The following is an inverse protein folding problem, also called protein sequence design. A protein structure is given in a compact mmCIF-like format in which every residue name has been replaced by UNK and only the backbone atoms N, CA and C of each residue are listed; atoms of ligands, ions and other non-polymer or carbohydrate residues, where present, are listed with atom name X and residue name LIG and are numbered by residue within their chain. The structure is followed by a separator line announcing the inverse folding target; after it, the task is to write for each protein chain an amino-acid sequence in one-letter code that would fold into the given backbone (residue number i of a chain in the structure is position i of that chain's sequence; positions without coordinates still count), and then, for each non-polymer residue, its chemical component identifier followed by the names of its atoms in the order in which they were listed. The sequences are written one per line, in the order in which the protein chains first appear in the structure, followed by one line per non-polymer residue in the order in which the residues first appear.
data_IF_737131975316
#
_entry.id   IF_737131975316
#
_cell.length_a   1.000
_cell.length_b   1.000
_cell.length_c   1.000
_cell.angle_alpha   90.00
_cell.angle_beta   90.00
_cell.angle_gamma   90.00
#
_symmetry.space_group_name_H-M   'P 1'
#
loop_
_entity.id
_entity.type
_entity.pdbx_description
1 polymer ?
#
# COMPACT_ATOMS: atom_id res chain seq x y z
N UNK A 1 -45.90 25.77 23.38
CA UNK A 1 -43.84 26.22 22.82
C UNK A 1 -43.78 24.55 23.54
N UNK A 2 -43.60 24.37 22.14
CA UNK A 2 -42.94 22.68 21.84
C UNK A 2 -41.35 22.78 22.01
N UNK A 3 -40.78 22.08 22.92
CA UNK A 3 -39.49 22.18 23.10
C UNK A 3 -38.79 21.68 22.23
N UNK A 4 -37.86 22.35 21.32
CA UNK A 4 -37.09 21.73 19.87
C UNK A 4 -36.46 20.74 20.38
N UNK A 5 -36.40 19.33 19.76
CA UNK A 5 -35.58 18.79 19.26
C UNK A 5 -34.27 19.09 18.77
N UNK A 6 -32.90 19.21 19.57
CA UNK A 6 -31.71 19.30 19.51
C UNK A 6 -31.52 18.16 19.28
N UNK A 7 -31.45 17.96 17.61
CA UNK A 7 -30.58 17.01 16.83
C UNK A 7 -29.48 16.92 17.53
N UNK A 8 -29.38 14.88 18.27
CA UNK A 8 -28.28 14.64 18.55
C UNK A 8 -27.55 14.48 17.66
N UNK A 9 -26.17 15.20 17.53
CA UNK A 9 -24.82 15.64 16.61
C UNK A 9 -24.79 14.05 16.49
N UNK A 10 -24.90 13.39 15.81
CA UNK A 10 -24.02 11.42 15.76
C UNK A 10 -22.61 12.38 15.79
N UNK A 11 -21.97 11.96 16.82
CA UNK A 11 -20.28 12.52 16.88
C UNK A 11 -19.78 11.16 16.47
N UNK A 12 -19.73 11.16 15.29
CA UNK A 12 -18.54 9.99 14.79
C UNK A 12 -17.37 10.05 14.77
N UNK A 13 -17.14 8.83 15.62
CA UNK A 13 -15.56 8.91 15.57
C UNK A 13 -14.42 9.04 14.47
N UNK A 14 -13.22 9.59 14.66
CA UNK A 14 -12.69 9.70 13.97
C UNK A 14 -12.81 8.93 13.15
N UNK A 15 -12.26 7.87 13.49
CA UNK A 15 -11.77 6.46 12.48
C UNK A 15 -12.88 6.07 11.64
N UNK A 16 -14.77 6.28 12.24
CA UNK A 16 -15.62 6.32 11.30
C UNK A 16 -15.69 7.70 10.24
N UNK A 17 -14.87 8.89 10.68
CA UNK A 17 -15.22 9.69 9.61
C UNK A 17 -13.66 9.52 8.18
N UNK A 18 -13.25 8.82 8.93
CA UNK A 18 -12.18 8.48 7.77
C UNK A 18 -12.54 7.34 6.91
N UNK A 19 -13.32 5.74 7.21
CA UNK A 19 -14.24 5.21 6.87
C UNK A 19 -14.99 5.83 5.68
N UNK A 20 -15.76 6.51 6.31
CA UNK A 20 -16.64 7.39 5.20
C UNK A 20 -16.37 8.43 4.15
N UNK A 21 -15.24 8.50 4.81
CA UNK A 21 -14.38 9.31 3.03
C UNK A 21 -13.74 8.74 2.44
N UNK A 22 -13.15 7.20 2.74
CA UNK A 22 -12.54 6.45 1.36
C UNK A 22 -13.51 6.00 0.68
N UNK A 23 -14.77 5.95 1.83
CA UNK A 23 -16.11 4.93 0.60
C UNK A 23 -16.35 6.40 -0.22
N UNK A 24 -16.63 7.64 0.08
CA UNK A 24 -17.04 8.50 -0.79
C UNK A 24 -16.19 8.75 -1.79
N UNK A 25 -15.00 8.77 -1.64
CA UNK A 25 -14.26 8.68 -2.42
C UNK A 25 -13.96 7.67 -3.21
N UNK A 26 -14.15 6.45 -2.56
CA UNK A 26 -14.53 5.30 -4.17
C UNK A 26 -15.55 5.45 -4.69
N UNK A 27 -16.56 6.06 -4.55
CA UNK A 27 -17.76 6.15 -5.21
C UNK A 27 -17.81 7.63 -6.33
N UNK A 28 -16.90 8.38 -6.26
CA UNK A 28 -16.52 9.72 -6.74
C UNK A 28 -15.53 9.12 -7.99
N UNK A 29 -14.73 8.05 -7.17
CA UNK A 29 -13.51 7.63 -8.45
C UNK A 29 -13.97 6.83 -9.14
N UNK A 30 -15.30 5.60 -9.18
CA UNK A 30 -16.27 5.00 -9.73
C UNK A 30 -17.22 6.10 -10.78
N UNK A 31 -18.02 7.17 -9.96
CA UNK A 31 -18.32 7.91 -11.23
C UNK A 31 -17.44 8.54 -12.31
N UNK A 32 -16.08 8.72 -11.83
CA UNK A 32 -15.40 9.86 -12.68
C UNK A 32 -14.81 8.91 -13.90
N UNK A 33 -14.31 7.85 -13.59
CA UNK A 33 -14.15 6.44 -14.86
C UNK A 33 -15.14 6.01 -15.15
N UNK A 34 -16.73 6.12 -14.28
CA UNK A 34 -17.96 5.68 -15.71
C UNK A 34 -18.07 6.92 -16.80
N UNK A 35 -17.65 7.84 -16.69
CA UNK A 35 -17.82 8.82 -17.99
C UNK A 35 -17.45 8.64 -19.21
N UNK A 36 -17.95 8.87 -20.20
CA UNK A 36 -17.76 8.55 -21.49
C UNK A 36 -16.30 8.99 -21.79
N UNK A 37 -15.99 10.66 -21.58
CA UNK A 37 -14.51 10.78 -21.90
C UNK A 37 -13.44 9.96 -21.42
N UNK A 38 -14.08 8.94 -20.32
CA UNK A 38 -12.41 8.30 -19.60
C UNK A 38 -12.40 7.23 -20.54
N UNK A 39 -13.38 6.70 -21.05
CA UNK A 39 -12.86 5.16 -22.13
C UNK A 39 -12.81 5.48 -23.45
N UNK A 40 -11.98 4.61 -24.03
CA UNK A 40 -11.76 5.09 -25.95
C UNK A 40 -12.86 4.51 -26.36
N UNK A 41 -13.03 4.86 -27.58
CA UNK A 41 -14.42 5.15 -28.46
C UNK A 41 -14.91 3.26 -28.89
N UNK A 42 -15.73 3.17 -28.54
CA UNK A 42 -16.30 1.60 -28.83
C UNK A 42 -15.87 0.64 -27.79
N UNK A 43 -15.93 1.39 -26.53
CA UNK A 43 -14.92 0.13 -25.49
C UNK A 43 -16.36 0.20 -24.10
N UNK A 44 -16.92 -0.53 -23.98
CA UNK A 44 -18.14 -0.52 -22.65
C UNK A 44 -17.68 -1.50 -21.65
N UNK A 45 -17.79 -0.87 -20.59
CA UNK A 45 -16.86 -1.35 -19.27
C UNK A 45 -18.11 -1.81 -18.22
N UNK A 46 -17.61 -2.81 -17.71
CA UNK A 46 -19.23 -3.01 -16.47
C UNK A 46 -18.96 -2.21 -15.34
N UNK A 47 -20.03 -2.23 -14.59
CA UNK A 47 -20.36 -1.20 -14.02
C UNK A 47 -19.42 -1.79 -12.05
N UNK A 48 -19.57 -3.13 -12.34
CA UNK A 48 -18.57 -4.19 -11.59
C UNK A 48 -17.02 -3.63 -11.55
N UNK A 49 -16.84 -3.60 -12.73
CA UNK A 49 -15.21 -3.47 -13.43
C UNK A 49 -14.47 -2.48 -13.26
N UNK A 50 -15.49 -1.08 -13.33
CA UNK A 50 -15.34 0.71 -13.61
C UNK A 50 -14.86 0.65 -11.95
N UNK A 51 -16.33 0.00 -10.83
CA UNK A 51 -16.02 0.10 -9.39
C UNK A 51 -14.69 -0.59 -8.77
N UNK A 52 -14.04 -1.54 -9.81
CA UNK A 52 -13.08 -2.22 -9.42
C UNK A 52 -11.69 -1.52 -9.29
N UNK A 53 -11.54 -1.06 -10.78
CA UNK A 53 -10.44 -0.15 -11.17
C UNK A 53 -10.36 1.14 -10.46
N UNK A 54 -11.68 1.78 -10.20
CA UNK A 54 -11.73 3.16 -9.18
C UNK A 54 -11.26 2.66 -7.86
N UNK A 55 -11.72 1.57 -7.05
CA UNK A 55 -11.44 0.97 -5.94
C UNK A 55 -9.99 0.72 -5.79
N UNK A 56 -9.47 0.03 -6.56
CA UNK A 56 -7.90 -0.27 -6.86
C UNK A 56 -7.42 1.27 -7.04
N UNK A 57 -7.54 1.88 -7.92
CA UNK A 57 -6.70 3.13 -7.75
C UNK A 57 -6.63 4.06 -6.58
N UNK A 58 -7.62 3.64 -6.24
CA UNK A 58 -7.76 4.68 -4.78
C UNK A 58 -7.05 3.98 -3.47
N UNK A 59 -7.44 3.05 -3.55
CA UNK A 59 -6.46 1.52 -2.49
C UNK A 59 -4.76 1.94 -2.55
N UNK A 60 -4.72 2.23 -4.25
CA UNK A 60 -3.38 2.05 -4.75
C UNK A 60 -2.81 0.70 -4.74
N UNK A 61 -3.57 -0.42 -5.05
CA UNK A 61 -3.40 -1.82 -4.92
C UNK A 61 -3.35 -1.92 -6.54
N UNK A 62 -3.91 -1.64 -7.50
CA UNK A 62 -3.24 -2.36 -9.26
C UNK A 62 -3.57 -3.63 -10.12
N UNK A 63 -4.38 -4.14 -8.88
CA UNK A 63 -5.52 -4.98 -9.54
C UNK A 63 -5.97 -4.33 -10.52
N UNK A 64 -6.50 -4.93 -11.97
CA UNK A 64 -7.70 -4.65 -12.82
C UNK A 64 -7.88 -5.60 -13.46
N UNK A 65 -9.59 -5.70 -13.55
CA UNK A 65 -9.96 -6.66 -14.20
C UNK A 65 -9.80 -6.55 -15.75
N UNK A 66 -9.57 -5.54 -16.12
CA UNK A 66 -9.31 -4.96 -18.03
C UNK A 66 -8.46 -4.23 -17.66
N UNK A 67 -7.82 -4.31 -19.53
CA UNK A 67 -6.77 -3.98 -19.72
C UNK A 67 -6.39 -2.23 -19.11
N UNK A 68 -5.95 -1.44 -18.57
CA UNK A 68 -5.56 -0.45 -18.71
C UNK A 68 -5.96 0.46 -19.82
N UNK A 69 -4.68 -0.01 -20.89
CA UNK A 69 -4.52 0.17 -22.10
C UNK A 69 -5.75 0.48 -23.34
N UNK A 70 -6.20 -0.40 -22.95
CA UNK A 70 -7.27 -1.05 -24.17
C UNK A 70 -8.62 -0.13 -23.82
N UNK A 71 -8.72 0.14 -22.44
CA UNK A 71 -9.88 0.70 -22.32
C UNK A 71 -10.17 1.88 -21.94
N UNK A 72 -8.92 2.88 -21.54
CA UNK A 72 -9.11 3.63 -20.75
C UNK A 72 -8.77 5.17 -22.21
N UNK A 73 -8.62 5.94 -22.04
CA UNK A 73 -8.56 7.16 -22.94
C UNK A 73 -7.72 7.94 -22.19
N UNK A 74 -6.84 9.00 -22.72
CA UNK A 74 -5.95 9.88 -22.33
C UNK A 74 -6.30 10.81 -21.02
N UNK A 75 -7.69 10.84 -21.29
CA UNK A 75 -8.42 11.43 -19.98
C UNK A 75 -8.47 10.22 -18.91
N UNK A 76 -8.96 9.46 -19.32
CA UNK A 76 -9.02 8.42 -18.39
C UNK A 76 -7.73 8.19 -17.74
N UNK A 77 -6.73 8.20 -18.21
CA UNK A 77 -5.44 8.12 -17.68
C UNK A 77 -4.66 8.79 -16.69
N UNK A 78 -4.94 10.28 -16.75
CA UNK A 78 -5.34 11.25 -15.94
C UNK A 78 -6.35 11.31 -14.98
N UNK A 79 -7.65 10.67 -14.87
CA UNK A 79 -8.57 10.68 -13.95
C UNK A 79 -8.02 9.33 -12.76
N UNK A 80 -7.52 8.24 -13.74
CA UNK A 80 -6.26 7.26 -12.74
C UNK A 80 -5.56 8.09 -12.15
N UNK A 81 -4.14 8.47 -12.80
CA UNK A 81 -3.69 9.33 -11.93
C UNK A 81 -3.67 9.94 -10.61
N UNK A 82 -4.98 10.85 -11.73
CA UNK A 82 -5.92 11.82 -9.61
C UNK A 82 -5.76 11.07 -8.30
N UNK A 83 -6.65 10.05 -8.88
CA UNK A 83 -6.99 8.92 -8.20
C UNK A 83 -5.76 8.00 -7.50
N UNK A 84 -4.40 7.77 -7.83
CA UNK A 84 -3.50 7.33 -7.63
C UNK A 84 -2.66 8.64 -6.52
N UNK A 85 -2.93 9.48 -6.74
CA UNK A 85 -2.69 10.79 -6.14
C UNK A 85 -3.00 11.17 -4.53
N UNK A 86 -4.70 11.13 -4.87
CA UNK A 86 -5.51 10.65 -3.63
C UNK A 86 -5.40 9.74 -3.01
N UNK A 87 -5.12 8.60 -3.23
CA UNK A 87 -5.30 7.58 -2.63
C UNK A 87 -3.83 7.10 -2.19
N UNK A 88 -2.85 7.54 -2.69
CA UNK A 88 -1.89 7.57 -2.61
C UNK A 88 -0.71 8.05 -1.00
N UNK A 89 -0.87 9.50 -1.17
CA UNK A 89 -0.80 10.27 -0.18
C UNK A 89 -1.90 10.44 1.16
N UNK A 90 -2.68 9.71 0.86
CA UNK A 90 -3.75 9.37 1.68
C UNK A 90 -5.02 10.60 1.70
N UNK A 91 -6.14 10.23 1.39
CA UNK A 91 -7.16 11.43 2.04
C UNK A 91 -7.29 12.59 2.43
N UNK A 92 -6.86 12.03 4.08
CA UNK A 92 -6.79 13.30 4.28
C UNK A 92 -5.31 14.46 4.60
N UNK A 93 -4.34 13.88 3.72
CA UNK A 93 -3.48 14.72 3.58
C UNK A 93 -3.94 15.74 2.28
N UNK A 94 -4.30 14.68 1.19
CA UNK A 94 -4.57 15.59 0.02
C UNK A 94 -6.30 16.48 0.75
N UNK A 95 -7.00 15.98 1.39
CA UNK A 95 -7.97 17.05 1.43
C UNK A 95 -7.08 18.81 2.82
N UNK A 96 -6.56 18.01 3.27
CA UNK A 96 -5.55 19.22 4.12
C UNK A 96 -5.04 20.23 3.43
N UNK A 97 -4.23 19.36 2.67
CA UNK A 97 -3.63 20.41 1.49
C UNK A 97 -4.19 21.20 0.59
N UNK A 98 -5.80 20.86 0.31
CA UNK A 98 -6.85 21.25 -0.10
C UNK A 98 -7.39 22.65 0.81
N UNK A 99 -7.60 22.17 1.70
CA UNK A 99 -8.29 23.28 2.65
C UNK A 99 -6.91 24.70 2.76
N UNK A 100 -5.21 24.04 3.11
CA UNK A 100 -4.66 24.89 2.88
C UNK A 100 -4.48 25.26 1.73
N UNK A 101 -4.83 25.44 0.83
CA UNK A 101 -5.03 26.03 -0.85
C UNK A 101 -5.73 26.81 -0.77
N UNK A 102 -7.40 27.08 0.18
CA UNK A 102 -8.43 27.73 0.22
C UNK A 102 -8.14 28.61 1.20
N UNK A 103 -6.96 28.52 1.91
CA UNK A 103 -6.69 29.62 3.30
C UNK A 103 -7.37 29.16 4.34
N UNK A 104 -8.63 28.21 4.72
CA UNK A 104 -8.77 27.62 5.75
C UNK A 104 -8.06 27.53 6.53
N UNK A 105 -8.36 27.58 8.02
CA UNK A 105 -7.77 27.06 9.20
C UNK A 105 -8.12 26.04 9.83
N UNK A 106 -6.89 25.03 10.12
CA UNK A 106 -7.49 23.42 10.69
C UNK A 106 -7.17 23.45 11.77
N UNK A 107 -8.78 23.08 12.43
CA UNK A 107 -8.83 23.12 13.88
C UNK A 107 -8.49 21.60 14.42
N UNK A 108 -8.75 21.32 15.54
CA UNK A 108 -8.68 20.31 16.32
C UNK A 108 -9.30 19.44 16.06
N UNK A 109 -10.39 19.14 15.55
CA UNK A 109 -11.35 18.00 15.07
C UNK A 109 -10.33 17.70 13.85
N UNK A 110 -10.04 18.06 12.79
CA UNK A 110 -9.39 17.88 11.24
C UNK A 110 -7.73 17.74 12.19
N UNK A 111 -7.63 18.05 12.90
CA UNK A 111 -5.95 17.54 13.60
C UNK A 111 -6.20 15.97 14.31
N UNK A 112 -7.52 15.70 14.67
CA UNK A 112 -7.30 14.27 15.10
C UNK A 112 -7.32 13.42 13.90
N UNK A 113 -8.28 13.84 13.33
CA UNK A 113 -8.80 12.99 11.53
C UNK A 113 -7.45 12.95 10.91
N UNK A 114 -6.23 13.58 10.87
CA UNK A 114 -4.85 13.71 10.79
C UNK A 114 -4.46 12.37 11.43
N UNK A 115 -4.19 12.84 12.35
CA UNK A 115 -3.38 11.99 13.99
C UNK A 115 -4.13 10.81 13.20
N UNK A 116 -5.57 10.26 13.20
CA UNK A 116 -5.86 8.52 12.59
C UNK A 116 -5.66 8.08 11.85
N UNK A 117 -5.37 8.55 10.64
CA UNK A 117 -5.38 8.58 9.25
C UNK A 117 -3.77 8.09 9.00
N UNK A 118 -2.97 9.26 9.99
CA UNK A 118 -1.68 8.64 10.01
C UNK A 118 -1.09 7.75 10.63
N UNK A 119 -1.95 7.15 11.78
CA UNK A 119 -1.37 6.59 13.06
C UNK A 119 -0.52 6.96 14.05
N UNK A 120 -0.45 8.12 14.10
CA UNK A 120 -0.01 9.21 14.50
C UNK A 120 -0.42 9.45 16.06
N UNK A 121 0.66 9.87 17.26
CA UNK A 121 0.27 10.08 18.79
C UNK A 121 0.16 11.62 18.92
N UNK A 122 0.92 11.87 18.00
CA UNK A 122 1.35 13.29 18.79
C UNK A 122 0.49 14.67 17.56
N UNK A 123 -0.25 15.67 18.23
CA UNK A 123 -0.90 16.50 17.63
C UNK A 123 0.07 17.91 17.06
N UNK A 124 1.46 17.89 17.50
CA UNK A 124 2.51 19.20 16.79
C UNK A 124 3.06 18.94 16.00
N UNK A 125 3.00 19.99 15.00
CA UNK A 125 3.93 20.64 13.94
C UNK A 125 2.93 19.67 12.76
N UNK A 126 1.70 18.82 12.77
CA UNK A 126 1.22 17.61 12.31
C UNK A 126 0.73 17.84 10.93
N UNK A 127 0.63 19.40 10.50
CA UNK A 127 -0.13 20.32 9.24
C UNK A 127 1.37 20.73 8.82
N UNK A 128 2.02 20.93 9.52
CA UNK A 128 3.55 21.09 8.93
C UNK A 128 4.16 20.01 8.19
N UNK A 129 3.83 18.93 8.51
CA UNK A 129 4.38 17.33 8.06
C UNK A 129 3.90 16.83 7.07
N UNK A 130 2.40 17.24 6.87
CA UNK A 130 1.01 17.19 5.99
C UNK A 130 1.95 17.91 4.41
N UNK A 131 2.37 19.10 4.46
CA UNK A 131 2.69 20.13 3.88
C UNK A 131 4.11 19.25 2.91
N UNK A 132 4.78 19.17 3.77
CA UNK A 132 6.53 18.62 3.60
C UNK A 132 5.80 17.20 2.81
N UNK A 133 5.25 16.34 2.95
CA UNK A 133 4.96 15.32 2.69
C UNK A 133 4.38 15.52 0.96
N UNK A 134 3.67 16.04 1.20
CA UNK A 134 2.66 16.47 -0.24
C UNK A 134 3.47 17.07 -1.05
N UNK A 135 4.47 18.14 -0.73
CA UNK A 135 5.50 18.56 -1.64
C UNK A 135 6.74 17.42 -1.98
N UNK A 136 6.72 17.03 -0.72
CA UNK A 136 8.31 15.95 -1.32
C UNK A 136 7.65 14.82 -2.30
N UNK A 137 6.25 14.32 -2.02
CA UNK A 137 6.24 12.86 -3.25
C UNK A 137 5.68 14.10 -4.05
N UNK A 138 5.42 15.12 -4.76
CA UNK A 138 4.90 16.12 -6.20
C UNK A 138 6.76 16.05 -6.32
N UNK A 139 7.54 16.55 -5.69
CA UNK A 139 9.16 16.57 -6.34
C UNK A 139 9.43 15.14 -6.96
N UNK A 140 9.56 13.81 -5.73
CA UNK A 140 9.58 12.69 -6.20
C UNK A 140 9.15 12.49 -7.59
N UNK A 141 7.75 12.60 -7.93
CA UNK A 141 7.05 12.24 -8.67
C UNK A 141 7.60 13.45 -10.29
N UNK A 142 7.80 14.41 -9.57
CA UNK A 142 8.18 15.32 -11.14
C UNK A 142 9.76 14.81 -11.49
N UNK A 143 10.70 14.44 -10.73
CA UNK A 143 11.74 14.13 -11.11
C UNK A 143 11.72 12.76 -11.49
N UNK A 144 11.00 11.27 -11.06
CA UNK A 144 10.90 10.47 -11.73
C UNK A 144 10.27 10.68 -13.06
N UNK A 145 9.26 11.24 -13.27
CA UNK A 145 8.25 11.38 -14.78
C UNK A 145 9.35 12.37 -15.86
N UNK A 146 10.37 13.09 -15.39
CA UNK A 146 11.14 13.77 -16.17
C UNK A 146 12.50 13.04 -16.11
N UNK A 147 13.18 11.95 -15.52
CA UNK A 147 13.84 10.86 -15.68
C UNK A 147 13.33 9.97 -17.01
N UNK A 148 12.35 9.13 -16.65
CA UNK A 148 11.82 8.42 -17.32
C UNK A 148 11.26 8.50 -18.47
N UNK A 149 10.48 9.31 -18.33
CA UNK A 149 9.89 10.46 -19.76
C UNK A 149 10.85 10.96 -20.66
N UNK A 150 12.34 11.23 -20.39
CA UNK A 150 13.59 11.74 -21.37
C UNK A 150 14.18 10.12 -21.97
N UNK A 151 14.11 9.38 -20.91
CA UNK A 151 14.45 7.72 -21.55
C UNK A 151 13.36 7.17 -22.29
N UNK A 152 12.40 7.16 -21.74
CA UNK A 152 11.46 6.96 -23.10
C UNK A 152 11.11 7.40 -24.11
N UNK A 153 12.03 8.73 -24.44
CA UNK A 153 12.06 9.01 -26.14
C UNK A 153 12.75 7.72 -26.70
N UNK A 154 13.67 7.12 -26.46
CA UNK A 154 13.96 5.79 -27.12
C UNK A 154 12.84 4.88 -27.72
N UNK A 155 12.52 4.60 -26.75
CA UNK A 155 10.94 3.70 -26.90
C UNK A 155 9.60 3.92 -27.53
N UNK A 156 9.04 5.37 -27.59
CA UNK A 156 8.04 6.17 -28.49
C UNK A 156 8.63 7.01 -29.41
N UNK A 157 7.79 6.47 -30.39
CA UNK A 157 7.60 7.21 -31.72
C UNK A 157 7.50 8.83 -31.26
N UNK A 158 7.27 9.23 -30.53
CA UNK A 158 6.58 10.78 -30.20
C UNK A 158 7.10 11.07 -28.61
N UNK A 159 7.63 12.56 -28.43
CA UNK A 159 8.16 12.77 -27.15
C UNK A 159 6.63 12.91 -26.41
N UNK A 160 5.49 13.15 -27.13
CA UNK A 160 4.21 13.41 -26.01
C UNK A 160 3.80 12.30 -25.28
N UNK A 161 4.38 11.23 -26.04
CA UNK A 161 3.50 9.58 -25.59
C UNK A 161 4.98 9.50 -24.53
N UNK A 162 5.97 9.51 -25.13
CA UNK A 162 7.30 9.05 -23.99
C UNK A 162 6.99 9.61 -22.79
N UNK A 163 6.82 10.71 -22.60
CA UNK A 163 6.27 11.78 -21.61
C UNK A 163 5.19 11.28 -20.59
N UNK A 164 4.48 10.99 -21.20
CA UNK A 164 2.62 10.71 -20.74
C UNK A 164 3.13 9.52 -20.40
N UNK A 165 4.19 8.32 -20.86
CA UNK A 165 4.25 6.79 -20.30
C UNK A 165 5.36 7.32 -19.28
N UNK A 166 6.54 7.87 -19.07
CA UNK A 166 7.18 8.72 -17.96
C UNK A 166 6.55 9.08 -17.16
N UNK A 167 5.74 10.18 -17.42
CA UNK A 167 4.61 10.76 -15.89
C UNK A 167 3.72 9.33 -15.53
N UNK A 168 3.39 8.60 -16.14
CA UNK A 168 2.27 7.66 -15.42
C UNK A 168 2.83 6.90 -14.63
N UNK A 169 4.25 6.40 -15.08
CA UNK A 169 5.41 5.43 -14.61
C UNK A 169 5.29 5.81 -13.62
N UNK A 170 6.01 7.24 -13.28
CA UNK A 170 6.40 7.85 -12.01
C UNK A 170 5.33 7.77 -10.64
N UNK A 171 4.27 8.81 -11.68
CA UNK A 171 3.10 8.62 -10.40
C UNK A 171 3.08 6.76 -10.33
N UNK A 172 2.52 6.67 -11.02
CA UNK A 172 2.09 5.03 -10.25
C UNK A 172 3.23 3.95 -9.56
N UNK A 173 4.57 4.35 -9.29
CA UNK A 173 5.98 3.83 -9.22
C UNK A 173 5.58 4.49 -7.61
N UNK A 174 6.08 5.64 -7.90
CA UNK A 174 5.96 6.08 -6.14
C UNK A 174 4.77 6.30 -5.47
N UNK A 175 3.77 6.09 -5.98
CA UNK A 175 2.47 6.11 -5.33
C UNK A 175 2.05 4.80 -5.35
N UNK A 176 3.05 3.35 -5.42
CA UNK A 176 2.67 2.01 -5.33
C UNK A 176 1.50 1.64 -5.93
N UNK A 177 1.32 1.97 -7.10
CA UNK A 177 -0.11 1.67 -6.76
C UNK A 177 -0.01 0.38 -8.16
N UNK A 178 0.83 -0.02 -8.92
CA UNK A 178 1.14 -1.06 -9.43
C UNK A 178 0.24 -0.82 -11.05
N UNK A 179 -0.42 0.15 -11.58
CA UNK A 179 -1.14 0.43 -12.75
C UNK A 179 0.11 0.73 -13.94
N UNK A 180 0.31 0.36 -14.99
CA UNK A 180 0.82 0.60 -15.76
C UNK A 180 -0.14 1.03 -17.17
N UNK A 181 0.55 1.64 -18.26
CA UNK A 181 -0.13 1.81 -19.69
C UNK A 181 0.03 1.38 -20.63
N UNK A 182 0.94 0.41 -20.39
CA UNK A 182 1.81 -0.39 -21.51
C UNK A 182 0.95 -1.87 -21.86
N UNK A 183 0.03 -2.07 -21.17
CA UNK A 183 -0.38 -3.51 -21.04
C UNK A 183 0.18 -4.74 -21.03
N UNK A 184 1.25 -4.64 -20.43
CA UNK A 184 2.49 -5.87 -20.05
C UNK A 184 3.20 -5.39 -19.12
N UNK A 185 2.85 -4.41 -18.27
CA UNK A 185 3.52 -3.71 -16.76
C UNK A 185 5.15 -3.05 -17.59
N UNK A 186 6.35 -4.22 -16.65
CA UNK A 186 7.44 -3.43 -17.12
C UNK A 186 8.12 -4.66 -17.72
N UNK A 187 7.55 -5.63 -18.59
CA UNK A 187 8.14 -6.58 -19.04
C UNK A 187 8.49 -6.00 -20.74
N UNK A 188 8.20 -5.15 -21.43
CA UNK A 188 8.62 -4.68 -22.16
C UNK A 188 10.29 -3.83 -21.98
N UNK A 189 10.24 -3.74 -20.54
CA UNK A 189 12.31 -2.91 -19.90
C UNK A 189 12.34 -4.13 -19.27
N UNK A 190 12.34 -5.19 -19.51
CA UNK A 190 13.05 -6.22 -18.60
C UNK A 190 14.72 -6.56 -18.67
N UNK A 191 15.43 -5.85 -19.91
CA UNK A 191 16.57 -5.78 -20.23
C UNK A 191 16.98 -4.84 -19.73
N UNK A 192 16.21 -3.49 -19.66
CA UNK A 192 16.47 -2.02 -19.60
C UNK A 192 16.92 -1.83 -17.95
N UNK A 193 18.24 -2.02 -17.10
CA UNK A 193 18.27 -2.22 -15.85
C UNK A 193 18.00 -0.84 -14.95
N UNK A 194 18.44 0.56 -16.27
CA UNK A 194 17.84 1.93 -15.78
C UNK A 194 16.63 2.00 -15.50
N UNK A 195 15.28 1.32 -16.23
CA UNK A 195 14.01 1.83 -16.01
C UNK A 195 13.71 0.78 -14.83
N UNK A 196 14.28 -0.10 -14.56
CA UNK A 196 13.95 -0.89 -13.57
C UNK A 196 14.82 -0.60 -12.64
N UNK A 197 15.44 0.04 -12.12
CA UNK A 197 17.00 0.66 -11.02
C UNK A 197 15.66 1.97 -10.78
N UNK A 198 14.98 3.17 -11.60
CA UNK A 198 14.18 4.53 -11.14
C UNK A 198 12.89 3.48 -10.73
N UNK A 199 11.96 2.64 -11.45
CA UNK A 199 11.44 2.03 -10.84
C UNK A 199 10.86 1.47 -9.11
N UNK A 200 12.56 0.77 -9.10
CA UNK A 200 12.54 0.38 -7.95
C UNK A 200 12.74 1.60 -6.75
N UNK A 201 13.88 2.55 -7.06
CA UNK A 201 13.70 3.16 -6.12
C UNK A 201 12.15 4.31 -6.13
N UNK A 202 11.22 4.49 -6.86
CA UNK A 202 10.08 5.30 -6.54
C UNK A 202 9.23 4.43 -5.91
N UNK A 203 9.22 3.10 -5.88
CA UNK A 203 8.78 1.85 -5.45
C UNK A 203 8.72 2.23 -3.66
N UNK A 204 10.21 1.93 -3.46
CA UNK A 204 11.01 2.14 -2.07
C UNK A 204 11.07 3.14 -1.22
N UNK A 205 10.86 4.39 -1.87
CA UNK A 205 10.55 6.18 -1.69
C UNK A 205 9.24 5.86 -1.54
N UNK A 206 7.93 5.55 -2.21
CA UNK A 206 6.83 5.38 -1.64
C UNK A 206 6.37 4.34 -0.48
N UNK A 207 6.76 3.65 -0.39
CA UNK A 207 6.70 2.36 0.73
C UNK A 207 7.06 2.19 1.96
N UNK A 208 8.60 3.12 2.18
CA UNK A 208 9.11 3.29 3.53
C UNK A 208 8.61 4.19 4.36
N UNK A 209 8.16 4.73 4.07
CA UNK A 209 7.13 5.73 4.85
C UNK A 209 7.16 7.32 5.04
N UNK A 210 6.73 7.90 4.45
CA UNK A 210 6.77 9.65 4.88
C UNK A 210 7.24 9.88 5.74
N UNK A 211 7.24 9.63 7.12
CA UNK A 211 8.67 10.12 8.24
C UNK A 211 9.87 9.73 8.37
N UNK A 212 10.20 8.50 7.24
CA UNK A 212 11.52 8.40 7.04
C UNK A 212 11.96 9.10 6.25
N UNK A 213 11.44 9.75 5.35
CA UNK A 213 11.94 10.75 3.62
C UNK A 213 12.01 12.56 3.96
N UNK A 214 11.15 12.40 5.55
CA UNK A 214 11.35 13.75 6.18
C UNK A 214 12.38 13.61 7.11
N UNK A 215 12.82 12.84 7.88
CA UNK A 215 13.67 12.67 8.58
C UNK A 215 15.37 12.77 7.80
N UNK A 216 14.94 11.57 6.48
CA UNK A 216 16.55 11.89 5.57
C UNK A 216 16.47 13.27 5.02
N UNK A 217 15.66 13.92 4.70
CA UNK A 217 15.34 15.42 4.69
C UNK A 217 16.50 16.25 5.71
N UNK A 218 15.68 16.09 6.33
CA UNK A 218 16.18 16.55 7.96
C UNK A 218 17.75 16.40 7.96
N UNK A 219 18.20 14.91 7.63
CA UNK A 219 19.40 15.11 7.71
C UNK A 219 20.29 15.61 6.75
N UNK A 220 20.30 15.48 5.74
CA UNK A 220 20.89 16.07 4.60
C UNK A 220 20.98 17.50 4.59
N UNK A 221 19.91 17.80 4.99
CA UNK A 221 20.04 19.99 5.33
C UNK A 221 20.73 19.82 7.18
N UNK A 222 21.05 18.71 8.00
CA UNK A 222 21.71 19.21 9.28
C UNK A 222 22.63 19.89 9.45
N UNK A 223 22.96 21.05 9.60
CA UNK A 223 24.20 21.93 9.80
C UNK A 223 24.58 21.89 11.28
N UNK A 224 24.00 21.41 12.36
CA UNK A 224 24.36 21.51 13.64
C UNK A 224 25.52 20.67 14.66
N UNK A 225 25.91 21.16 14.97
CA UNK A 225 27.09 20.69 15.98
C UNK A 225 27.09 19.43 16.58
N UNK A 226 26.04 18.50 16.92
CA UNK A 226 25.45 16.90 17.58
C UNK A 226 25.36 16.11 16.04
N UNK A 227 25.80 15.20 16.64
CA UNK A 227 25.56 13.98 16.05
C UNK A 227 23.74 13.62 16.00
N UNK A 228 23.19 14.06 14.43
CA UNK A 228 22.18 13.58 14.07
C UNK A 228 21.50 11.81 14.31
N UNK A 229 20.78 11.82 15.25
CA UNK A 229 20.06 10.59 15.85
C UNK A 229 18.42 10.60 14.80
N UNK A 230 18.43 9.35 14.21
CA UNK A 230 17.34 8.36 13.55
C UNK A 230 16.29 8.10 14.57
N UNK A 231 14.97 7.96 15.06
CA UNK A 231 13.89 8.02 15.44
C UNK A 231 14.41 6.00 15.59
N UNK A 232 13.40 5.89 16.61
CA UNK A 232 12.74 4.35 16.38
C UNK A 232 12.67 3.74 15.23
N UNK A 233 11.78 4.66 14.61
CA UNK A 233 10.68 4.20 13.79
C UNK A 233 11.73 4.00 12.43
N UNK A 234 12.24 5.08 12.05
CA UNK A 234 13.02 4.96 11.18
C UNK A 234 14.35 3.81 11.17
N UNK A 235 14.83 3.62 12.01
CA UNK A 235 15.75 2.12 12.31
C UNK A 235 15.28 1.03 12.02
N UNK A 236 14.15 0.84 12.77
CA UNK A 236 13.07 -0.35 12.58
C UNK A 236 12.33 -0.44 11.08
N UNK A 237 12.13 0.59 10.60
CA UNK A 237 11.17 0.37 9.37
C UNK A 237 12.35 0.40 7.93
N UNK A 238 13.53 0.68 7.75
CA UNK A 238 14.70 0.80 7.11
C UNK A 238 14.96 -0.58 7.41
N UNK A 239 15.27 -1.29 8.49
CA UNK A 239 15.53 -2.46 8.77
C UNK A 239 15.09 -4.06 8.10
N UNK A 240 13.41 -3.36 8.63
CA UNK A 240 12.74 -4.57 7.99
C UNK A 240 12.48 -4.31 6.48
N UNK A 241 12.83 -3.73 5.67
CA UNK A 241 12.72 -3.03 4.12
C UNK A 241 13.41 -3.80 3.93
N UNK A 242 14.89 -3.54 4.31
CA UNK A 242 15.58 -4.09 3.68
C UNK A 242 15.77 -5.77 3.75
N UNK A 243 15.87 -6.05 5.28
CA UNK A 243 15.63 -7.62 5.45
C UNK A 243 14.72 -8.27 4.68
N UNK A 244 13.51 -7.34 4.14
CA UNK A 244 12.64 -8.48 3.39
C UNK A 244 13.12 -7.89 1.96
N UNK A 245 13.84 -7.37 1.40
CA UNK A 245 13.99 -7.13 0.07
C UNK A 245 15.41 -8.01 0.02
N UNK A 246 16.23 -8.43 0.79
CA UNK A 246 17.03 -9.04 0.54
C UNK A 246 16.46 -10.99 0.99
N UNK A 247 15.32 -11.23 1.86
CA UNK A 247 14.48 -12.09 1.50
C UNK A 247 13.97 -12.61 0.82
N UNK A 248 13.28 -11.71 0.14
CA UNK A 248 13.03 -12.27 -1.53
C UNK A 248 13.34 -12.37 -2.48
N UNK A 249 14.04 -11.80 -2.67
CA UNK A 249 15.62 -11.52 -3.54
C UNK A 249 16.20 -12.77 -3.25
N UNK A 250 16.65 -13.26 -2.37
CA UNK A 250 17.85 -14.71 -1.78
C UNK A 250 16.80 -15.77 -2.02
N UNK A 251 15.08 -15.46 -1.52
CA UNK A 251 14.30 -17.23 -1.87
C UNK A 251 14.50 -17.22 -3.54
N UNK A 252 13.58 -16.10 -4.07
CA UNK A 252 13.47 -16.21 -5.83
C UNK A 252 14.68 -16.75 -6.15
N UNK A 253 15.86 -16.47 -6.19
CA UNK A 253 17.54 -16.70 -6.71
C UNK A 253 17.66 -18.45 -6.32
N UNK A 254 17.22 -18.85 -4.90
CA UNK A 254 17.37 -19.97 -4.73
C UNK A 254 16.35 -20.79 -5.21
N UNK A 255 14.81 -20.71 -5.58
CA UNK A 255 13.64 -21.76 -5.48
C UNK A 255 13.87 -21.73 -7.16
N UNK A 256 14.04 -20.39 -7.82
CA UNK A 256 14.12 -20.47 -9.34
C UNK A 256 15.47 -20.57 -10.29
N UNK A 257 16.52 -20.49 -9.58
CA UNK A 257 17.45 -21.14 -9.95
C UNK A 257 17.96 -22.29 -11.62
N UNK A 258 16.97 -23.55 -10.96
CA UNK A 258 16.80 -24.41 -12.16
C UNK A 258 15.48 -24.55 -12.44
N UNK A 259 14.80 -23.41 -12.75
CA UNK A 259 13.46 -22.68 -13.62
C UNK A 259 13.41 -21.92 -14.03
N UNK A 260 12.73 -20.30 -14.05
CA UNK A 260 12.71 -19.77 -15.03
C UNK A 260 13.91 -19.15 -14.98
N UNK A 261 15.51 -18.94 -13.94
CA UNK A 261 16.59 -18.40 -13.82
C UNK A 261 17.67 -19.38 -14.16
N UNK A 262 16.97 -20.88 -14.75
CA UNK A 262 18.08 -21.56 -15.33
C UNK A 262 18.84 -21.27 -16.54
N UNK A 263 18.15 -20.40 -17.53
CA UNK A 263 19.05 -20.20 -19.03
C UNK A 263 19.30 -18.28 -18.73
N UNK A 264 19.12 -18.10 -17.57
CA UNK A 264 19.36 -16.00 -17.34
C UNK A 264 21.17 -16.56 -16.86
N UNK A 265 21.70 -15.29 -17.10
CA UNK A 265 22.76 -14.86 -16.96
C UNK A 265 22.70 -14.21 -15.31
N UNK A 266 23.73 -14.66 -14.78
CA UNK A 266 23.95 -13.97 -13.09
C UNK A 266 23.34 -12.81 -12.95
N UNK A 267 23.53 -11.78 -13.41
CA UNK A 267 23.21 -9.92 -13.62
C UNK A 267 20.99 -9.86 -13.64
N UNK A 268 20.83 -10.68 -14.95
CA UNK A 268 19.40 -10.69 -14.98
C UNK A 268 18.96 -11.70 -14.06
N UNK A 269 19.34 -12.59 -13.55
CA UNK A 269 18.76 -13.05 -12.40
C UNK A 269 18.82 -12.31 -11.56
N UNK A 270 19.54 -11.93 -10.77
CA UNK A 270 19.61 -10.80 -9.85
C UNK A 270 18.47 -9.42 -10.09
N UNK A 271 18.65 -9.05 -11.50
CA UNK A 271 17.59 -7.87 -11.53
C UNK A 271 16.16 -8.76 -11.40
N UNK A 272 15.71 -9.31 -12.12
CA UNK A 272 14.14 -10.59 -11.81
C UNK A 272 13.98 -10.57 -10.66
N UNK A 273 15.39 -11.21 -9.60
CA UNK A 273 14.85 -11.34 -8.44
C UNK A 273 14.54 -10.02 -7.77
N UNK A 274 15.24 -9.17 -7.58
CA UNK A 274 15.33 -7.94 -6.76
C UNK A 274 14.34 -7.25 -7.31
N UNK A 275 13.97 -7.21 -7.99
CA UNK A 275 12.77 -5.71 -9.03
C UNK A 275 11.59 -7.09 -8.65
N UNK A 276 11.03 -8.04 -8.27
CA UNK A 276 10.19 -8.40 -7.72
C UNK A 276 10.00 -8.88 -6.52
N UNK A 277 10.84 -8.71 -5.76
CA UNK A 277 10.96 -8.44 -4.26
C UNK A 277 10.56 -7.06 -3.48
N UNK A 278 10.86 -6.22 -4.47
CA UNK A 278 10.71 -4.68 -4.38
C UNK A 278 9.33 -4.60 -4.61
N UNK A 279 8.83 -5.32 -5.81
CA UNK A 279 7.43 -4.87 -6.74
C UNK A 279 6.59 -5.73 -5.66
N UNK A 280 7.09 -6.41 -4.67
CA UNK A 280 5.79 -7.41 -3.81
C UNK A 280 5.53 -6.81 -2.42
N UNK A 281 6.36 -5.32 -2.50
CA UNK A 281 6.00 -4.86 -1.20
C UNK A 281 5.06 -3.31 -1.86
N UNK A 282 4.00 -4.02 -2.21
CA UNK A 282 3.29 -2.64 -2.18
C UNK A 282 3.56 -1.89 -3.88
N UNK A 283 4.32 -2.73 -5.02
CA UNK A 283 4.50 -2.29 -5.99
C UNK A 283 3.94 -2.57 -7.32
N UNK A 284 3.37 -3.89 -7.33
CA UNK A 284 2.72 -4.40 -7.97
C UNK A 284 2.96 -4.59 -9.40
N UNK A 285 4.57 -3.79 -10.19
CA UNK A 285 4.97 -4.55 -11.37
C UNK A 285 5.45 -5.19 -11.69
N UNK A 286 5.60 -5.84 -12.55
CA UNK A 286 6.69 -7.00 -13.07
C UNK A 286 7.09 -7.02 -14.82
N UNK A 287 8.42 -7.28 -14.14
CA UNK A 287 8.95 -7.37 -15.52
C UNK A 287 8.91 -9.04 -16.86
N UNK A 288 8.55 -9.87 -15.62
CA UNK A 288 8.44 -11.53 -16.38
C UNK A 288 6.88 -11.52 -16.10
N UNK A 289 6.47 -12.54 -16.67
CA UNK A 289 5.33 -13.25 -16.29
C UNK A 289 5.34 -14.42 -15.37
N UNK A 290 4.89 -13.95 -14.44
CA UNK A 290 4.70 -14.68 -12.86
C UNK A 290 4.15 -15.84 -13.36
N UNK A 291 3.37 -16.28 -14.23
CA UNK A 291 3.42 -18.04 -14.12
C UNK A 291 4.36 -18.56 -14.61
N UNK A 292 5.59 -18.11 -15.12
CA UNK A 292 6.47 -19.12 -14.95
C UNK A 292 6.86 -19.47 -14.00
N UNK A 293 7.00 -18.48 -12.81
CA UNK A 293 8.07 -19.12 -11.24
C UNK A 293 7.25 -20.10 -10.64
N UNK A 294 7.86 -20.71 -10.00
CA UNK A 294 7.61 -22.18 -8.93
C UNK A 294 6.57 -21.55 -8.45
N UNK A 295 6.05 -22.82 -7.61
CA UNK A 295 4.67 -22.62 -6.81
C UNK A 295 5.40 -21.99 -5.03
N UNK A 296 6.98 -22.40 -4.64
CA UNK A 296 7.20 -22.15 -3.52
C UNK A 296 7.80 -20.55 -3.77
N UNK A 297 8.10 -19.78 -5.22
CA UNK A 297 8.00 -18.51 -5.29
C UNK A 297 7.34 -17.81 -5.40
N UNK A 298 5.57 -18.28 -6.13
CA UNK A 298 4.63 -17.60 -5.52
C UNK A 298 4.02 -17.65 -4.32
N UNK A 299 4.64 -18.67 -3.30
CA UNK A 299 3.69 -18.61 -2.14
C UNK A 299 4.78 -17.55 -1.19
N UNK A 300 6.12 -17.67 -1.35
CA UNK A 300 7.25 -16.66 -0.72
C UNK A 300 7.02 -15.47 -1.07
N UNK A 301 6.64 -14.71 -2.36
CA UNK A 301 5.80 -13.49 -3.02
C UNK A 301 4.42 -13.05 -1.95
N UNK A 302 3.50 -14.49 -2.46
CA UNK A 302 2.73 -14.08 -1.27
C UNK A 302 2.63 -13.84 0.22
N UNK A 303 3.39 -14.36 0.44
CA UNK A 303 3.76 -13.92 1.95
C UNK A 303 4.39 -12.38 2.22
N UNK A 304 5.46 -12.12 1.42
CA UNK A 304 5.91 -10.66 1.42
C UNK A 304 4.62 -9.26 0.82
N UNK A 305 3.76 -9.78 -0.07
CA UNK A 305 2.71 -9.14 -0.20
C UNK A 305 1.69 -8.96 0.74
N UNK A 306 1.59 -10.47 1.78
CA UNK A 306 0.62 -10.21 3.21
C UNK A 306 1.46 -8.89 3.76
N UNK A 307 3.14 -8.94 3.91
CA UNK A 307 3.55 -7.82 5.00
C UNK A 307 3.91 -7.00 4.00
N UNK A 308 3.00 -5.72 3.82
CA UNK A 308 2.94 -4.88 2.40
C UNK A 308 3.64 -3.81 3.50
N UNK A 309 3.80 -2.31 3.28
CA UNK A 309 4.49 -1.36 3.34
C UNK A 309 4.43 -0.97 4.76
N UNK A 310 5.72 0.40 4.89
CA UNK A 310 5.64 0.41 6.66
C UNK A 310 4.62 1.72 6.81
N UNK A 311 4.26 1.99 8.26
CA UNK A 311 3.46 2.62 8.33
C UNK A 311 3.37 4.43 7.56
N UNK A 312 2.04 4.61 7.63
CA UNK A 312 2.36 6.26 7.25
C UNK A 312 3.24 6.13 5.90
N UNK A 313 2.84 5.39 5.05
CA UNK A 313 3.44 5.60 3.66
C UNK A 313 2.07 5.10 2.93
N UNK A 314 2.62 4.68 1.34
CA UNK A 314 1.87 4.82 0.12
C UNK A 314 1.06 3.63 0.15
N UNK A 315 1.79 2.10 0.71
CA UNK A 315 1.24 0.76 0.64
C UNK A 315 0.28 0.47 2.07
N UNK A 316 -0.39 -0.39 1.38
CA UNK A 316 -1.76 -1.17 2.45
C UNK A 316 -0.80 -2.32 3.28
N UNK A 317 -1.61 -3.59 3.68
CA UNK A 317 -1.33 -4.47 3.99
C UNK A 317 -1.13 -4.61 5.32
N UNK A 318 -0.73 -5.49 6.41
CA UNK A 318 0.38 -5.69 7.76
C UNK A 318 1.28 -4.96 7.21
N UNK A 319 1.42 -4.12 8.45
CA UNK A 319 2.37 -3.16 8.41
C UNK A 319 3.81 -3.76 9.03
N UNK A 320 4.85 -3.54 8.07
CA UNK A 320 6.32 -4.26 8.64
C UNK A 320 6.74 -4.04 9.90
N UNK A 321 6.56 -2.72 10.50
CA UNK A 321 7.23 -2.58 12.09
C UNK A 321 5.54 -3.22 13.35
N UNK A 322 4.90 -3.66 12.43
CA UNK A 322 3.34 -4.63 13.50
C UNK A 322 4.16 -6.15 13.74
N UNK A 323 4.82 -6.46 11.84
CA UNK A 323 5.46 -8.03 11.95
C UNK A 323 6.66 -7.69 12.67
N UNK A 324 7.47 -6.72 12.94
CA UNK A 324 8.47 -6.85 13.28
C UNK A 324 8.49 -6.44 14.89
N UNK A 325 7.61 -5.64 15.77
CA UNK A 325 7.18 -6.46 16.87
C UNK A 325 6.60 -7.58 17.48
N UNK A 326 6.03 -8.01 17.12
CA UNK A 326 5.43 -9.56 16.84
C UNK A 326 6.81 -10.26 16.92
N UNK A 327 7.46 -10.48 15.86
CA UNK A 327 8.57 -11.04 15.76
C UNK A 327 9.75 -11.00 17.10
N UNK A 328 10.09 -9.87 17.22
CA UNK A 328 10.49 -9.43 18.31
C UNK A 328 9.74 -9.87 20.00
N UNK A 329 8.67 -9.84 19.78
CA UNK A 329 8.27 -10.07 21.25
C UNK A 329 8.54 -11.71 21.25
N UNK A 330 8.08 -12.85 20.55
CA UNK A 330 8.48 -14.11 20.31
C UNK A 330 9.70 -14.01 20.81
N UNK A 331 10.88 -13.13 20.34
CA UNK A 331 12.33 -13.38 20.35
C UNK A 331 12.95 -13.05 21.57
N UNK A 332 12.60 -11.94 22.16
CA UNK A 332 12.46 -11.50 23.70
C UNK A 332 12.20 -12.52 24.83
N UNK A 333 10.73 -13.09 24.45
CA UNK A 333 10.35 -14.06 25.16
C UNK A 333 10.98 -15.25 25.29
N UNK A 334 11.50 -15.58 24.10
CA UNK A 334 12.41 -16.88 24.01
C UNK A 334 13.77 -16.94 24.47
N UNK A 335 13.90 -15.90 24.62
CA UNK A 335 15.26 -14.91 25.84
C UNK A 335 14.60 -14.97 27.13
N UNK A 336 13.97 -15.11 27.71
CA UNK A 336 13.27 -15.05 29.09
C UNK A 336 13.45 -13.46 29.03
N UNK A 337 13.19 -12.17 28.37
CA UNK A 337 13.09 -11.28 29.10
C UNK A 337 11.44 -10.88 28.47
N UNK A 338 10.95 -10.00 29.42
CA UNK A 338 9.86 -9.71 29.20
C UNK A 338 9.41 -7.82 28.86
N UNK A 339 10.64 -7.58 28.14
CA UNK A 339 10.53 -6.24 27.37
C UNK A 339 11.23 -5.60 26.38
N UNK A 340 10.62 -5.70 25.27
CA UNK A 340 11.24 -5.61 23.90
C UNK A 340 12.19 -4.31 24.08
N UNK A 341 13.36 -4.53 23.78
CA UNK A 341 14.39 -3.41 23.88
C UNK A 341 15.13 -3.50 22.75
N UNK A 342 15.26 -2.24 21.55
CA UNK A 342 15.66 -2.54 20.21
C UNK A 342 16.28 -1.23 20.13
N UNK A 343 17.47 -0.66 19.06
CA UNK A 343 17.96 0.30 18.75
C UNK A 343 18.27 0.95 20.37
N UNK A 344 18.29 0.78 21.61
CA UNK A 344 18.53 1.10 22.58
C UNK A 344 17.05 2.18 23.17
N UNK A 345 16.67 1.23 22.89
CA UNK A 345 14.71 2.22 23.48
C UNK A 345 13.89 1.06 23.47
N UNK A 346 13.51 1.07 24.49
CA UNK A 346 12.00 0.02 24.48
C UNK A 346 11.02 0.18 23.89
N UNK A 347 10.09 -0.77 23.54
CA UNK A 347 8.67 -0.52 22.71
C UNK A 347 7.88 -0.37 24.13
N UNK A 348 6.68 0.32 23.66
CA UNK A 348 5.50 0.06 24.48
C UNK A 348 4.69 -1.08 24.76
N UNK A 349 4.08 -1.78 26.53
CA UNK A 349 3.73 -2.81 26.19
C UNK A 349 2.33 -2.91 25.09
N UNK A 350 1.78 -1.62 25.26
CA UNK A 350 0.61 -1.06 24.46
C UNK A 350 0.87 -1.91 23.18
N UNK A 351 1.87 -1.38 22.42
CA UNK A 351 1.96 -1.30 21.11
C UNK A 351 2.40 -2.94 20.71
N UNK A 352 3.30 -3.70 21.45
CA UNK A 352 3.19 -4.75 21.27
C UNK A 352 1.91 -5.99 21.49
N UNK A 353 0.79 -5.66 22.29
CA UNK A 353 -0.71 -6.36 22.43
C UNK A 353 -1.32 -5.85 20.82
N UNK A 354 -1.52 -4.29 20.22
CA UNK A 354 -1.76 -3.63 19.10
C UNK A 354 -0.97 -4.71 18.04
N UNK A 355 -0.16 -4.86 18.01
CA UNK A 355 0.49 -5.42 16.89
C UNK A 355 0.24 -6.68 16.92
N UNK A 356 -0.02 -8.02 17.81
CA UNK A 356 -0.32 -9.13 17.99
C UNK A 356 -2.01 -9.22 17.22
N UNK A 357 -2.91 -8.34 18.41
CA UNK A 357 -4.29 -7.86 17.28
C UNK A 357 -4.26 -7.55 15.95
N UNK A 358 -3.51 -6.68 15.88
CA UNK A 358 -3.63 -6.80 14.09
C UNK A 358 -3.36 -7.57 13.55
N UNK A 359 -1.99 -8.36 13.84
CA UNK A 359 -1.43 -9.92 12.61
C UNK A 359 -3.20 -10.49 12.99
N UNK A 360 -3.55 -11.26 14.30
CA UNK A 360 -4.23 -12.38 14.34
C UNK A 360 -5.54 -12.05 13.47
N UNK A 361 -6.05 -10.82 13.53
CA UNK A 361 -6.78 -10.17 12.68
C UNK A 361 -6.69 -10.44 11.31
N UNK A 362 -5.85 -9.83 10.90
CA UNK A 362 -5.34 -9.46 9.24
C UNK A 362 -5.59 -10.74 8.70
N UNK A 363 -4.44 -12.07 9.50
CA UNK A 363 -4.28 -13.58 9.31
C UNK A 363 -5.58 -14.04 8.91
N UNK A 364 -6.68 -13.78 9.91
CA UNK A 364 -8.21 -14.27 10.36
C UNK A 364 -8.80 -14.32 8.83
N UNK A 365 -8.95 -12.65 8.25
CA UNK A 365 -9.44 -12.18 7.17
C UNK A 365 -9.25 -12.11 6.01
N UNK A 366 -7.71 -12.54 5.61
CA UNK A 366 -6.95 -13.40 4.59
C UNK A 366 -7.48 -14.44 4.55
N UNK A 367 -7.69 -15.11 5.46
CA UNK A 367 -7.77 -16.73 5.14
C UNK A 367 -9.16 -17.18 5.13
N UNK A 368 -10.41 -16.44 5.96
CA UNK A 368 -11.26 -16.94 5.45
C UNK A 368 -11.73 -16.11 3.75
N UNK A 369 -10.82 -15.34 3.35
CA UNK A 369 -11.07 -14.42 2.05
C UNK A 369 -10.65 -15.60 0.89
N UNK A 370 -9.27 -16.47 1.13
CA UNK A 370 -8.75 -17.31 0.56
C UNK A 370 -10.02 -18.44 0.36
N UNK A 371 -10.25 -18.61 1.92
CA UNK A 371 -11.67 -19.66 1.45
C UNK A 371 -13.01 -19.28 0.78
N UNK A 372 -13.40 -17.84 1.05
CA UNK A 372 -14.29 -18.25 -0.19
C UNK A 372 -14.24 -17.37 -1.09
N UNK A 373 -13.13 -16.81 -1.86
CA UNK A 373 -12.84 -16.96 -2.85
C UNK A 373 -12.80 -18.83 -3.70
N UNK A 374 -12.15 -19.99 -2.90
CA UNK A 374 -12.22 -21.01 -3.21
C UNK A 374 -13.40 -21.66 -3.55
N UNK A 375 -14.47 -21.26 -2.86
CA UNK A 375 -15.60 -21.70 -2.71
C UNK A 375 -16.56 -21.30 -4.23
N UNK A 376 -16.11 -20.10 -4.31
CA UNK A 376 -17.19 -19.03 -5.41
C UNK A 376 -16.50 -19.52 -6.88
N UNK A 377 -15.11 -19.47 -6.70
CA UNK A 377 -14.54 -20.34 -8.01
C UNK A 377 -13.80 -21.48 -7.69
N UNK A 378 -14.02 -22.50 -7.88
CA UNK A 378 -14.12 -23.83 -7.80
C UNK A 378 -12.91 -24.07 -9.27
N UNK A 379 -12.93 -23.57 -9.88
CA UNK A 379 -12.28 -24.30 -11.16
C UNK A 379 -10.95 -23.87 -11.27
N UNK A 380 -10.86 -22.61 -10.39
CA UNK A 380 -9.45 -21.98 -10.41
C UNK A 380 -8.76 -22.84 -9.20
N UNK A 381 -7.59 -22.86 -9.52
CA UNK A 381 -6.63 -23.49 -8.65
C UNK A 381 -5.97 -22.49 -7.00
N UNK A 382 -5.97 -23.22 -6.09
CA UNK A 382 -5.71 -22.78 -4.49
C UNK A 382 -4.90 -21.46 -4.68
N UNK A 383 -3.45 -22.03 -5.66
CA UNK A 383 -2.20 -21.13 -5.54
C UNK A 383 -2.39 -19.80 -6.09
N UNK A 384 -3.17 -19.63 -7.58
CA UNK A 384 -3.51 -18.25 -8.07
C UNK A 384 -4.27 -17.54 -7.02
N UNK A 385 -5.61 -18.16 -6.33
CA UNK A 385 -6.64 -17.61 -5.10
C UNK A 385 -5.85 -17.23 -3.87
N UNK A 386 -4.82 -17.61 -3.40
CA UNK A 386 -4.09 -17.33 -2.55
C UNK A 386 -2.78 -16.10 -3.07
N UNK A 387 -2.31 -15.98 -4.46
CA UNK A 387 -2.03 -14.99 -4.82
C UNK A 387 -2.83 -13.60 -4.57
N UNK A 388 -4.04 -13.59 -5.57
CA UNK A 388 -4.36 -12.36 -5.32
C UNK A 388 -5.29 -12.17 -4.38
N UNK A 389 -5.41 -12.65 -3.44
CA UNK A 389 -6.13 -12.55 -1.86
C UNK A 389 -4.89 -12.11 -1.28
N UNK A 390 -3.72 -11.99 -0.97
CA UNK A 390 -2.28 -11.64 -0.68
C UNK A 390 -2.34 -10.30 -1.48
N UNK A 391 -2.25 -10.59 -2.82
CA UNK A 391 -2.10 -9.28 -3.75
C UNK A 391 -3.04 -7.95 -3.43
N UNK A 392 -4.73 -8.06 -3.32
CA UNK A 392 -5.73 -7.56 -2.62
C UNK A 392 -5.23 -7.05 -1.14
N UNK A 393 -4.89 -7.57 -0.30
CA UNK A 393 -4.87 -7.67 0.72
C UNK A 393 -3.93 -6.52 1.27
N UNK A 394 -2.72 -6.69 0.54
CA UNK A 394 -1.50 -6.19 0.73
C UNK A 394 -1.37 -4.84 -0.47
N UNK A 395 -2.54 -4.89 -0.77
CA UNK A 395 -2.44 -3.36 -2.19
C UNK A 395 -0.98 -3.35 -3.13
N UNK A 396 -0.99 -4.88 -3.80
CA UNK A 396 0.37 -4.86 -3.97
C UNK A 396 0.05 -4.70 -6.20
N UNK A 397 -0.51 -5.32 -6.63
CA UNK A 397 -1.29 -5.08 -7.88
C UNK A 397 -0.96 -6.48 -8.76
N UNK A 398 0.31 -7.20 -8.06
CA UNK A 398 0.74 -7.93 -9.10
C UNK A 398 -0.99 -9.49 -8.89
N UNK A 399 -0.51 -9.61 -10.15
CA UNK A 399 -1.36 -10.53 -10.69
C UNK A 399 -1.00 -12.16 -11.44
N UNK A 400 -2.18 -13.02 -11.51
CA UNK A 400 -1.41 -14.42 -12.46
C UNK A 400 -2.78 -14.54 -13.33
N UNK A 401 -3.12 -13.28 -13.70
CA UNK A 401 -4.33 -13.15 -14.39
C UNK A 401 -5.71 -13.74 -14.15
N UNK A 402 -5.73 -14.13 -12.90
CA UNK A 402 -7.35 -14.26 -12.37
C UNK A 402 -8.07 -12.86 -12.50
N UNK A 403 -7.88 -11.72 -12.21
CA UNK A 403 -8.78 -10.82 -11.70
C UNK A 403 -9.86 -10.63 -13.01
N UNK A 404 -9.28 -10.96 -14.18
CA UNK A 404 -9.63 -10.68 -15.32
C UNK A 404 -11.35 -11.74 -15.26
N UNK A 405 -10.81 -12.80 -15.29
CA UNK A 405 -12.10 -13.92 -15.02
C UNK A 405 -12.87 -13.92 -14.33
N UNK A 406 -12.71 -13.63 -13.26
CA UNK A 406 -13.66 -13.99 -11.45
C UNK A 406 -14.80 -13.51 -11.75
N UNK A 407 -15.89 -14.17 -11.39
CA UNK A 407 -17.18 -13.52 -10.96
C UNK A 407 -17.44 -11.98 -10.14
N UNK A 408 -18.58 -11.64 -10.30
CA UNK A 408 -18.83 -10.60 -9.79
C UNK A 408 -18.95 -10.75 -7.80
N UNK A 409 -19.27 -11.87 -7.59
CA UNK A 409 -19.17 -12.06 -5.80
C UNK A 409 -17.34 -11.96 -5.59
N UNK A 410 -16.87 -12.86 -6.40
CA UNK A 410 -15.12 -12.72 -6.01
C UNK A 410 -14.73 -11.66 -6.14
N UNK A 411 -14.74 -10.85 -7.26
CA UNK A 411 -14.52 -9.34 -7.22
C UNK A 411 -14.65 -8.52 -5.95
N UNK A 412 -15.98 -8.68 -5.19
CA UNK A 412 -16.21 -8.29 -4.05
C UNK A 412 -15.78 -8.30 -3.29
N UNK A 413 -15.27 -9.38 -2.82
CA UNK A 413 -14.42 -10.10 -1.56
C UNK A 413 -13.42 -8.96 -2.26
N UNK A 414 -12.51 -8.99 -3.23
CA UNK A 414 -10.90 -8.42 -3.38
C UNK A 414 -11.26 -6.92 -3.98
N UNK A 415 -12.54 -6.39 -4.48
CA UNK A 415 -12.35 -4.67 -3.52
C UNK A 415 -12.33 -4.19 -1.95
N UNK A 416 -13.15 -5.51 -0.89
CA UNK A 416 -13.38 -5.11 0.02
C UNK A 416 -12.02 -5.48 0.58
N UNK A 417 -10.98 -6.68 0.11
CA UNK A 417 -9.84 -6.31 0.35
C UNK A 417 -8.61 -5.13 0.56
N UNK A 418 -8.83 -4.70 -0.84
CA UNK A 418 -8.12 -3.57 -1.47
C UNK A 418 -8.64 -2.40 -0.47
N UNK A 419 -9.72 -2.46 0.00
CA UNK A 419 -10.34 -1.20 0.90
C UNK A 419 -9.77 -1.28 2.38
N UNK A 420 -9.63 -2.70 2.99
CA UNK A 420 -9.17 -2.81 4.41
C UNK A 420 -7.89 -2.84 4.65
N UNK A 421 -7.18 -3.32 3.21
CA UNK A 421 -5.33 -3.18 3.30
C UNK A 421 -5.32 -1.59 3.41
N UNK A 422 -5.80 -0.85 2.61
CA UNK A 422 -5.79 0.86 2.59
C UNK A 422 -6.27 1.21 3.85
N UNK A 423 -7.28 1.42 3.81
CA UNK A 423 -7.80 1.89 5.29
C UNK A 423 -6.82 1.27 6.94
N UNK A 424 -6.54 0.42 6.79
CA UNK A 424 -5.83 -0.50 7.61
C UNK A 424 -6.34 -1.15 8.72
N UNK A 425 -6.09 -2.35 8.76
CA UNK A 425 -6.78 -2.93 10.25
C UNK A 425 -6.93 -2.47 11.65
N UNK A 426 -6.36 -1.54 11.73
CA UNK A 426 -5.78 -0.74 12.97
C UNK A 426 -7.14 0.26 13.14
N UNK A 427 -7.51 1.07 12.32
CA UNK A 427 -8.45 1.99 11.70
C UNK A 427 -10.24 1.53 11.50
N UNK A 428 -10.09 -0.47 11.08
CA UNK A 428 -11.13 -1.27 10.90
C UNK A 428 -11.69 -1.86 12.42
N UNK A 429 -10.51 -2.09 13.52
CA UNK A 429 -10.72 -2.59 14.83
C UNK A 429 -11.49 -1.36 15.45
N UNK A 430 -10.78 -0.31 15.52
CA UNK A 430 -11.50 0.87 16.39
C UNK A 430 -12.42 1.52 15.43
N UNK A 431 -13.27 0.97 14.20
CA UNK A 431 -14.72 0.85 13.97
C UNK A 431 -15.49 0.52 14.64
N UNK A 432 -15.17 -0.68 15.14
CA UNK A 432 -15.84 -1.88 15.81
C UNK A 432 -15.80 -1.63 17.28
N UNK A 433 -14.48 -1.18 17.59
CA UNK A 433 -14.43 -0.67 19.12
C UNK A 433 -14.58 0.28 19.83
N UNK A 434 -16.27 -0.13 20.11
CA UNK A 434 -16.70 0.97 21.12
C UNK A 434 -16.28 2.04 21.63
N UNK A 435 -16.56 2.93 22.52
CA UNK A 435 -15.57 3.47 23.52
C UNK A 435 -15.23 2.47 24.35
N UNK A 436 -13.84 2.97 24.86
CA UNK A 436 -13.33 2.61 26.35
C UNK A 436 -14.16 2.73 26.95
N UNK A 437 -14.77 1.30 27.67
CA UNK A 437 -15.64 1.66 29.03
C UNK A 437 -14.03 1.55 30.11
N UNK A 438 -13.94 2.76 30.99
CA UNK A 438 -12.96 1.62 32.05
C UNK A 438 -13.92 1.03 33.33
N UNK A 439 -13.55 -0.36 33.49
CA UNK A 439 -13.97 -1.27 34.06
C UNK A 439 -13.83 -0.21 35.66
N UNK A 440 -14.48 -0.55 36.69
CA UNK A 440 -14.60 0.09 38.11
C UNK A 440 -14.38 -0.89 39.12
N UNK A 441 -13.83 -1.97 38.38
CA UNK A 441 -13.73 -2.96 39.12
C UNK A 441 -12.65 -4.25 38.50
N UNK A 442 -12.15 -5.01 39.26
CA UNK A 442 -11.17 -6.31 38.35
C UNK A 442 -11.99 -7.34 39.11
N UNK A 443 -12.18 -8.83 38.51
CA UNK A 443 -12.13 -10.02 38.42
C UNK A 443 -11.33 -10.60 38.99
N UNK A 444 -11.18 -11.61 40.09
CA UNK A 444 -10.02 -12.70 40.26
C UNK A 444 -9.02 -12.86 39.08
N UNK A 445 -7.62 -12.82 39.04
CA UNK A 445 -7.17 -13.35 37.72
C UNK A 445 -6.65 -14.69 38.10
N UNK A 446 -7.20 -15.85 37.14
CA UNK A 446 -7.25 -17.18 37.15
C UNK A 446 -5.46 -17.54 36.10
N UNK A 447 -5.25 -18.81 36.28
CA UNK A 447 -4.28 -18.64 35.38
C UNK A 447 -4.88 -19.93 34.43
N UNK A 448 -4.75 -19.65 33.12
CA UNK A 448 -5.24 -20.82 32.47
C UNK A 448 -3.99 -21.54 31.57
N UNK A 449 -3.70 -23.03 31.67
CA UNK A 449 -2.94 -23.44 30.92
C UNK A 449 -2.92 -23.26 29.33
N UNK A 450 -1.96 -22.96 29.05
CA UNK A 450 -1.60 -22.45 27.46
C UNK A 450 -0.42 -23.63 27.01
N UNK A 451 -0.21 -24.00 26.19
CA UNK A 451 0.81 -24.94 25.32
C UNK A 451 1.99 -24.37 25.24
#
# INVERSE_FOLDING_TARGET
MVPGMKLKQLRLSPFQVIFLLYLSGAVFASILLLLPAAHKPGVDISFIDAVFVAVSALSVTGLTPVSTIDTFSTTGYFFILLILQVGGVGIMTFSSMVWLLFGKRIGMRERQLIMADQNRTDLSGLVKLMREIFLLILAIEVVGALVLGIHFIQYYPTISEAFLHGLFASVSATTNGGFDITGASLIPYANDYFVQVVNMVLIILGAIGFPVLVEIKDFLTYRGSRKFTFSLFTKLTVTMYVLLAAIGTAGLLLFERNHFLADKVWHESFFYALFQSVASRSGGLATLDLNDFSSPSLLLLSVLMFIGASPSSVGGGLRTTTVAIAALSVFTFARGKNTIKVFHREVHPIDAHRSFVVLVTGTFIWAVSVIALSYLEPELALLPIIYEVSSAFGTTGSTLGVTSVIGTPAKMILIMLMFIGRVGLFSLLFLIRGKEIKDPYHYPKERILIG
#
